data_IF_679164518569
#
_entry.id   IF_679164518569
#
_cell.length_a   1.000
_cell.length_b   1.000
_cell.length_c   1.000
_cell.angle_alpha   90.00
_cell.angle_beta   90.00
_cell.angle_gamma   90.00
#
_symmetry.space_group_name_H-M   'P 1'
#
loop_
_entity.id
_entity.type
_entity.pdbx_description
1 polymer ?
#
# COMPACT_ATOMS: atom_id res chain seq x y z
N UNK A 1 1.15 -23.40 6.35
CA UNK A 1 0.60 -22.55 6.98
C UNK A 1 -1.12 -23.01 6.82
N UNK A 2 -1.83 -23.49 7.41
CA UNK A 2 -3.46 -23.97 7.58
C UNK A 2 -3.84 -22.94 6.46
N UNK A 3 -4.93 -23.31 5.92
CA UNK A 3 -5.46 -22.80 4.50
C UNK A 3 -5.11 -22.43 3.23
N UNK A 4 -3.95 -22.73 3.31
CA UNK A 4 -2.99 -22.75 2.23
C UNK A 4 -3.34 -23.44 0.70
N UNK A 5 -3.41 -24.84 1.46
CA UNK A 5 -3.52 -25.84 0.34
C UNK A 5 -5.30 -25.99 0.19
N UNK A 6 -5.93 -25.73 0.98
CA UNK A 6 -7.42 -25.31 0.82
C UNK A 6 -7.87 -24.16 0.11
N UNK A 7 -7.24 -23.34 -0.27
CA UNK A 7 -7.58 -21.97 -1.11
C UNK A 7 -7.03 -21.69 -2.40
N UNK A 8 -5.70 -22.81 -2.07
CA UNK A 8 -5.04 -22.77 -3.70
C UNK A 8 -4.97 -24.12 -4.34
N UNK A 9 -6.29 -24.43 -4.86
CA UNK A 9 -6.77 -25.88 -5.15
C UNK A 9 -7.54 -25.06 -6.74
N UNK A 10 -6.93 -26.12 -7.56
CA UNK A 10 -6.90 -25.84 -8.87
C UNK A 10 -8.47 -26.22 -9.29
N UNK A 11 -9.00 -27.39 -8.72
CA UNK A 11 -10.10 -27.64 -8.78
C UNK A 11 -11.15 -27.19 -8.45
N UNK A 12 -11.69 -26.02 -7.27
CA UNK A 12 -11.92 -25.28 -7.11
C UNK A 12 -12.01 -23.90 -7.66
N UNK A 13 -11.09 -23.45 -8.46
CA UNK A 13 -10.67 -22.56 -9.39
C UNK A 13 -11.42 -22.97 -10.41
N UNK A 14 -11.48 -23.56 -10.88
CA UNK A 14 -12.25 -24.51 -12.43
C UNK A 14 -13.95 -24.55 -11.58
N UNK A 15 -14.45 -24.84 -10.76
CA UNK A 15 -15.54 -24.74 -10.43
C UNK A 15 -16.50 -23.67 -10.01
N UNK A 16 -15.31 -22.05 -9.64
CA UNK A 16 -15.29 -21.11 -9.56
C UNK A 16 -16.02 -20.57 -11.19
N UNK A 17 -14.87 -20.80 -11.49
CA UNK A 17 -14.70 -20.37 -12.81
C UNK A 17 -16.09 -20.56 -13.73
N UNK A 18 -16.42 -21.49 -13.61
CA UNK A 18 -17.53 -22.56 -14.12
C UNK A 18 -19.00 -21.58 -13.66
N UNK A 19 -18.86 -21.68 -12.54
CA UNK A 19 -20.03 -20.87 -11.75
C UNK A 19 -20.34 -19.10 -12.44
N UNK A 20 -19.26 -19.01 -11.65
CA UNK A 20 -18.80 -16.78 -12.89
C UNK A 20 -19.71 -16.99 -14.45
N UNK A 21 -19.07 -17.52 -14.92
CA UNK A 21 -19.97 -17.89 -16.31
C UNK A 21 -21.27 -18.11 -16.12
N UNK A 22 -21.48 -18.73 -15.49
CA UNK A 22 -23.36 -18.90 -15.58
C UNK A 22 -24.04 -17.77 -15.07
N UNK A 23 -23.03 -17.17 -13.75
CA UNK A 23 -23.77 -15.61 -13.17
C UNK A 23 -23.80 -14.54 -14.02
N UNK A 24 -22.55 -14.44 -14.42
CA UNK A 24 -22.35 -12.77 -15.38
C UNK A 24 -23.34 -12.74 -16.22
N UNK A 25 -24.20 -12.01 -16.15
CA UNK A 25 -25.44 -11.60 -17.61
C UNK A 25 -25.66 -10.24 -17.78
N UNK A 26 -24.13 -9.30 -17.90
CA UNK A 26 -23.72 -8.13 -18.23
C UNK A 26 -22.41 -8.01 -18.29
N UNK A 27 -22.02 -7.11 -18.75
CA UNK A 27 -20.47 -6.98 -18.66
C UNK A 27 -20.47 -6.23 -17.28
N UNK A 28 -19.38 -6.48 -16.44
CA UNK A 28 -18.76 -5.87 -14.94
C UNK A 28 -17.09 -5.54 -15.06
N UNK A 29 -17.52 -4.14 -15.02
CA UNK A 29 -15.94 -3.43 -14.25
C UNK A 29 -15.67 -3.74 -12.84
N UNK A 30 -14.61 -4.17 -12.14
CA UNK A 30 -14.26 -4.58 -10.93
C UNK A 30 -13.14 -3.95 -10.79
N UNK A 31 -12.54 -3.57 -9.47
CA UNK A 31 -11.38 -3.03 -9.33
C UNK A 31 -11.22 -3.66 -8.05
N UNK A 32 -9.77 -4.14 -8.36
CA UNK A 32 -8.97 -4.82 -7.50
C UNK A 32 -8.15 -2.94 -6.54
N UNK A 33 -8.12 -3.23 -5.07
CA UNK A 33 -7.02 -2.15 -4.02
C UNK A 33 -5.73 -2.75 -3.73
N UNK A 34 -5.20 -3.36 -4.20
CA UNK A 34 -3.94 -4.34 -3.71
C UNK A 34 -2.83 -4.67 -4.63
N UNK A 35 -1.98 -4.23 -4.39
CA UNK A 35 -0.34 -4.43 -5.46
C UNK A 35 -0.65 -6.03 -5.12
N UNK A 36 -0.80 -6.89 -3.59
CA UNK A 36 -1.11 -7.91 -3.91
C UNK A 36 -2.10 -8.98 -4.73
N UNK A 37 -2.93 -8.57 -4.78
CA UNK A 37 -4.52 -8.94 -5.16
C UNK A 37 -3.93 -8.75 -7.03
N UNK A 38 -3.46 -7.81 -7.13
CA UNK A 38 -2.64 -7.34 -8.51
C UNK A 38 -1.46 -8.62 -9.23
N UNK A 39 -0.82 -8.84 -8.34
CA UNK A 39 0.17 -10.09 -8.53
C UNK A 39 -0.52 -11.07 -8.72
N UNK A 40 -1.46 -11.31 -7.72
CA UNK A 40 -2.24 -13.03 -7.73
C UNK A 40 -2.97 -13.12 -9.11
N UNK A 41 -3.34 -12.16 -9.61
CA UNK A 41 -4.47 -12.21 -10.71
C UNK A 41 -3.61 -12.37 -11.98
N UNK A 42 -2.25 -11.71 -12.09
CA UNK A 42 -1.56 -11.61 -13.55
C UNK A 42 -0.90 -13.12 -12.95
N UNK A 43 0.36 -13.36 -12.10
CA UNK A 43 1.24 -14.51 -11.79
C UNK A 43 -0.11 -15.79 -11.98
N UNK A 44 -1.13 -15.83 -11.88
CA UNK A 44 -2.79 -17.27 -11.80
C UNK A 44 -2.82 -16.75 -13.46
N UNK A 45 -3.00 -16.18 -14.10
CA UNK A 45 -3.48 -15.66 -15.62
C UNK A 45 -4.59 -15.92 -14.82
N UNK A 46 -5.25 -15.50 -13.82
CA UNK A 46 -6.95 -15.57 -13.51
C UNK A 46 -7.60 -14.69 -14.67
N UNK A 47 -7.36 -13.25 -14.89
CA UNK A 47 -7.87 -12.04 -15.90
C UNK A 47 -7.98 -12.73 -17.48
N UNK A 48 -7.13 -13.69 -17.70
CA UNK A 48 -7.34 -14.19 -18.89
C UNK A 48 -8.35 -15.87 -19.09
N UNK A 49 -8.79 -15.99 -17.90
CA UNK A 49 -9.91 -17.35 -17.62
C UNK A 49 -11.04 -16.76 -17.58
N UNK A 50 -11.79 -15.42 -16.96
CA UNK A 50 -12.74 -14.68 -16.37
C UNK A 50 -13.52 -14.82 -17.76
N UNK A 51 -14.70 -14.42 -17.75
CA UNK A 51 -15.88 -14.12 -19.01
C UNK A 51 -15.49 -13.02 -19.76
N UNK A 52 -15.42 -12.71 -20.79
CA UNK A 52 -14.62 -11.34 -21.63
C UNK A 52 -16.14 -10.26 -21.46
N UNK A 53 -16.91 -10.44 -20.77
CA UNK A 53 -18.07 -9.47 -20.38
C UNK A 53 -17.27 -9.28 -18.35
N UNK A 54 -16.30 -9.49 -17.96
CA UNK A 54 -15.61 -8.96 -16.36
C UNK A 54 -14.55 -8.54 -17.21
N UNK A 55 -14.05 -6.85 -16.76
CA UNK A 55 -13.03 -6.86 -17.44
C UNK A 55 -12.57 -6.20 -15.95
N UNK A 56 -11.44 -6.60 -15.22
CA UNK A 56 -10.48 -6.38 -14.14
C UNK A 56 -9.82 -4.81 -14.33
N UNK A 57 -9.78 -4.00 -13.33
CA UNK A 57 -9.46 -2.75 -13.26
C UNK A 57 -8.30 -2.71 -12.06
N UNK A 58 -6.81 -2.52 -12.49
CA UNK A 58 -6.50 -2.15 -11.43
C UNK A 58 -6.31 -0.90 -10.68
N UNK A 59 -6.71 -0.60 -9.10
CA UNK A 59 -6.86 0.51 -8.84
C UNK A 59 -5.39 1.12 -8.00
N UNK A 60 -5.50 2.27 -7.07
CA UNK A 60 -4.54 2.60 -6.28
C UNK A 60 -4.23 1.69 -4.96
N UNK A 61 -3.51 0.76 -5.39
CA UNK A 61 -3.51 -0.97 -4.22
C UNK A 61 -1.61 -0.89 -4.02
N UNK A 62 -1.01 0.61 -4.31
CA UNK A 62 0.46 0.54 -4.16
C UNK A 62 0.84 1.82 -3.38
N UNK A 63 0.86 1.61 -2.47
CA UNK A 63 1.08 3.38 -1.69
C UNK A 63 2.31 4.06 -2.03
N UNK A 64 3.78 3.08 -2.44
CA UNK A 64 5.30 3.86 -3.27
C UNK A 64 4.39 4.46 -4.61
N UNK A 65 3.56 3.84 -4.93
CA UNK A 65 3.00 4.36 -6.24
C UNK A 65 2.40 6.26 -5.96
N UNK A 66 1.28 6.05 -5.21
CA UNK A 66 0.64 6.83 -4.75
C UNK A 66 1.40 8.41 -3.89
N UNK A 67 2.21 7.95 -3.57
CA UNK A 67 3.31 9.04 -2.84
C UNK A 67 3.26 10.37 -3.53
N UNK A 68 3.08 11.25 -2.30
CA UNK A 68 2.73 12.61 -3.16
C UNK A 68 4.36 13.33 -3.44
N UNK A 69 4.32 13.79 -4.44
CA UNK A 69 5.56 14.04 -5.15
C UNK A 69 6.51 15.25 -4.16
N UNK A 70 5.28 16.24 -3.33
CA UNK A 70 5.70 17.07 -2.39
C UNK A 70 6.66 16.27 -1.27
N UNK A 71 5.82 14.80 -0.27
CA UNK A 71 7.12 13.58 0.17
C UNK A 71 8.39 13.47 0.12
N UNK A 72 7.78 13.27 -1.21
CA UNK A 72 9.39 12.56 -2.05
C UNK A 72 10.88 13.64 -2.12
N UNK A 73 10.37 15.08 -2.64
CA UNK A 73 11.10 16.30 -2.47
C UNK A 73 11.45 16.64 -0.99
N UNK A 74 10.53 16.48 0.14
CA UNK A 74 11.07 16.80 1.58
C UNK A 74 12.02 15.89 1.78
N UNK A 75 12.12 14.31 1.36
CA UNK A 75 12.37 13.52 2.10
C UNK A 75 14.47 13.51 1.46
N UNK A 76 14.38 13.95 -0.03
CA UNK A 76 15.47 14.05 -0.92
C UNK A 76 16.18 15.35 0.16
N UNK A 77 15.07 16.69 0.73
CA UNK A 77 15.82 17.84 0.95
C UNK A 77 16.37 17.44 2.30
N UNK A 78 15.78 16.48 3.27
CA UNK A 78 16.26 16.36 4.43
C UNK A 78 17.39 15.46 4.11
N UNK A 79 17.67 14.93 3.06
CA UNK A 79 19.11 14.08 2.94
C UNK A 79 19.90 14.64 2.78
N UNK A 80 19.99 16.00 2.17
CA UNK A 80 20.97 16.62 1.63
C UNK A 80 21.76 18.19 1.97
N UNK A 81 20.31 18.32 2.51
CA UNK A 81 20.50 19.70 3.11
C UNK A 81 20.41 20.14 4.97
N UNK A 82 19.91 19.23 5.43
CA UNK A 82 19.76 18.44 6.83
C UNK A 82 20.79 17.91 8.06
N UNK A 83 21.74 17.26 6.96
CA UNK A 83 22.68 16.05 7.88
C UNK A 83 22.00 14.99 8.69
N UNK A 84 21.06 14.47 8.20
CA UNK A 84 20.19 13.37 8.90
C UNK A 84 20.19 12.49 8.16
N UNK A 85 20.33 11.08 8.62
CA UNK A 85 20.36 9.66 8.55
C UNK A 85 18.35 9.35 7.72
N UNK A 86 18.33 9.27 6.57
CA UNK A 86 17.35 9.35 5.92
C UNK A 86 17.15 7.63 5.75
N UNK A 87 15.99 7.10 6.41
CA UNK A 87 15.42 5.60 7.10
C UNK A 87 14.43 5.63 6.07
N UNK A 88 14.39 4.42 4.78
CA UNK A 88 13.10 4.19 3.69
C UNK A 88 13.48 2.65 3.63
N UNK A 89 12.04 1.55 2.73
CA UNK A 89 12.31 0.99 2.53
C UNK A 89 12.76 0.60 0.87
N UNK A 90 13.40 -0.40 0.02
CA UNK A 90 14.51 -0.31 -0.60
C UNK A 90 13.20 0.48 -2.13
N UNK A 91 12.14 0.05 -2.50
CA UNK A 91 11.48 0.28 -3.46
C UNK A 91 11.14 1.75 -3.65
N UNK A 92 11.25 2.30 -2.08
CA UNK A 92 10.95 3.61 -2.53
C UNK A 92 11.73 4.38 -3.25
N UNK A 93 13.45 4.48 -3.03
CA UNK A 93 14.90 4.90 -3.32
C UNK A 93 14.35 5.21 -4.33
N UNK A 94 13.57 4.31 -5.71
CA UNK A 94 13.85 4.39 -7.45
C UNK A 94 12.72 5.30 -7.73
N UNK A 95 11.75 6.08 -6.50
CA UNK A 95 10.69 7.21 -6.84
C UNK A 95 11.45 8.16 -7.74
N UNK A 96 11.03 8.81 -8.71
CA UNK A 96 11.20 10.05 -9.23
C UNK A 96 10.63 10.63 -8.32
N UNK A 97 11.10 11.96 -7.71
CA UNK A 97 10.86 13.25 -6.94
C UNK A 97 11.05 14.27 -8.07
N UNK A 98 10.47 15.65 -7.88
CA UNK A 98 10.67 16.45 -9.10
C UNK A 98 11.64 16.89 -9.68
N UNK A 99 12.84 16.51 -9.06
CA UNK A 99 14.51 16.73 -9.53
C UNK A 99 14.90 15.67 -9.26
N UNK A 100 14.91 14.93 -8.33
CA UNK A 100 15.55 14.04 -7.82
C UNK A 100 14.78 12.69 -7.10
N UNK A 101 15.16 11.09 -7.33
CA UNK A 101 15.29 10.73 -6.45
C UNK A 101 16.11 10.27 -4.81
N UNK A 102 15.47 9.05 -3.87
CA UNK A 102 16.26 9.30 -2.73
C UNK A 102 17.75 8.43 -3.02
N UNK A 103 17.35 7.72 -4.16
CA UNK A 103 18.72 6.74 -4.71
C UNK A 103 19.57 7.91 -5.30
N UNK A 104 19.28 9.05 -6.43
CA UNK A 104 20.27 10.60 -6.44
C UNK A 104 21.27 10.48 -5.68
N UNK A 105 20.00 11.54 -4.47
CA UNK A 105 20.51 11.63 -3.25
C UNK A 105 21.15 11.12 -2.39
N UNK A 106 21.16 9.84 -2.72
CA UNK A 106 22.46 9.02 -1.85
C UNK A 106 23.62 9.18 -2.77
N UNK A 107 23.77 8.84 -4.34
CA UNK A 107 24.41 9.39 -4.93
C UNK A 107 25.55 10.41 -5.09
N UNK A 108 25.00 11.17 -4.37
CA UNK A 108 25.10 12.90 -4.74
C UNK A 108 25.90 12.97 -2.78
N UNK A 109 25.90 12.01 -1.68
CA UNK A 109 26.70 12.04 -0.82
C UNK A 109 25.47 11.74 0.28
N UNK A 110 24.38 11.58 0.15
CA UNK A 110 23.24 11.54 1.25
C UNK A 110 23.52 10.29 2.04
N UNK A 111 23.04 10.29 3.20
CA UNK A 111 22.73 9.47 3.95
C UNK A 111 21.50 8.60 3.72
N UNK A 112 21.56 8.12 2.90
CA UNK A 112 20.30 7.36 2.71
C UNK A 112 20.49 5.57 2.80
N UNK A 113 19.97 5.24 3.90
CA UNK A 113 19.58 3.76 4.63
C UNK A 113 18.20 2.72 4.08
N UNK A 114 18.33 1.99 3.17
CA UNK A 114 17.40 0.78 3.23
C UNK A 114 17.16 -0.05 4.74
N UNK A 115 15.78 -0.13 4.92
CA UNK A 115 15.50 -0.66 6.26
C UNK A 115 14.12 -1.68 5.92
N UNK A 116 13.95 -2.51 6.64
CA UNK A 116 12.83 -3.85 6.46
C UNK A 116 11.81 -3.18 7.19
N UNK A 117 11.90 -2.74 8.49
CA UNK A 117 10.98 -2.19 9.42
C UNK A 117 11.02 -0.86 9.93
N UNK A 118 10.08 -0.27 10.71
CA UNK A 118 10.87 1.32 10.76
C UNK A 118 11.07 0.87 12.33
N UNK A 119 11.55 -0.11 13.02
CA UNK A 119 11.83 -0.60 14.27
C UNK A 119 13.37 -0.60 14.02
N UNK A 120 14.13 -1.10 12.63
CA UNK A 120 16.01 -0.84 12.01
C UNK A 120 15.79 0.49 12.10
N UNK A 121 14.43 1.44 11.35
CA UNK A 121 15.14 2.94 11.85
C UNK A 121 15.39 3.61 13.04
N UNK A 122 14.74 2.96 13.98
CA UNK A 122 14.71 3.27 15.11
C UNK A 122 16.21 3.16 16.09
N UNK A 123 16.41 1.46 15.54
CA UNK A 123 17.69 0.99 16.30
C UNK A 123 19.32 1.59 15.67
N UNK A 124 18.85 2.06 14.32
CA UNK A 124 19.50 3.09 13.63
C UNK A 124 20.39 4.53 14.10
N UNK A 125 18.90 4.89 14.69
CA UNK A 125 18.88 6.06 15.78
C UNK A 125 19.76 5.66 17.30
N UNK A 126 19.38 4.75 17.89
CA UNK A 126 20.29 4.28 19.00
C UNK A 126 21.80 4.51 18.85
N UNK A 127 22.27 3.92 17.74
CA UNK A 127 23.39 3.79 17.31
C UNK A 127 24.07 4.66 17.26
N UNK A 128 23.57 6.21 16.55
CA UNK A 128 23.97 6.93 16.36
C UNK A 128 23.17 8.61 16.68
N UNK A 129 23.91 8.64 18.00
CA UNK A 129 23.12 9.39 19.06
C UNK A 129 23.57 10.71 18.61
N UNK A 130 24.16 11.77 17.61
CA UNK A 130 24.43 12.59 17.30
C UNK A 130 23.76 13.11 16.47
N UNK A 131 23.18 12.25 14.89
CA UNK A 131 22.42 12.47 14.04
C UNK A 131 20.82 12.16 14.36
N UNK A 132 20.24 13.09 13.82
CA UNK A 132 18.89 13.09 13.46
C UNK A 132 19.10 11.83 12.44
N UNK A 133 17.68 10.54 12.94
CA UNK A 133 17.41 9.75 12.16
C UNK A 133 15.69 10.04 11.83
N UNK A 134 15.82 9.95 10.49
CA UNK A 134 14.64 10.48 9.90
C UNK A 134 14.02 9.17 9.12
N UNK A 135 12.63 8.10 9.60
CA UNK A 135 12.03 7.54 8.83
C UNK A 135 10.85 8.04 7.77
N UNK A 136 11.40 7.39 6.33
CA UNK A 136 10.24 7.80 5.46
C UNK A 136 9.06 6.81 5.82
N UNK A 137 8.05 7.38 6.46
CA UNK A 137 6.50 6.37 6.61
C UNK A 137 5.79 6.45 5.50
N UNK A 138 6.32 5.36 4.61
CA UNK A 138 5.24 4.88 3.43
C UNK A 138 4.03 4.23 3.19
N UNK A 139 2.98 3.94 3.26
CA UNK A 139 1.99 2.59 3.58
C UNK A 139 0.61 3.11 3.78
N UNK A 140 -0.20 2.74 3.62
CA UNK A 140 -1.47 2.37 3.75
C UNK A 140 -1.93 1.69 5.51
N UNK A 141 -2.67 1.19 5.60
CA UNK A 141 -3.27 0.87 6.97
C UNK A 141 -2.56 -0.18 7.81
N UNK A 142 -1.88 -1.14 6.61
CA UNK A 142 -1.25 -2.30 7.25
C UNK A 142 -0.16 -1.74 7.50
N UNK A 143 0.82 -1.13 7.32
CA UNK A 143 1.95 0.02 7.98
C UNK A 143 1.87 1.11 9.00
N UNK A 144 1.06 0.97 9.38
CA UNK A 144 0.63 2.17 9.90
C UNK A 144 0.86 2.37 11.84
N UNK A 145 0.19 1.24 12.01
CA UNK A 145 0.85 0.17 13.42
C UNK A 145 1.80 0.16 13.61
N UNK A 146 2.72 -0.43 12.55
CA UNK A 146 4.25 -0.89 12.89
C UNK A 146 5.34 0.92 13.03
N UNK A 147 4.90 1.36 12.30
CA UNK A 147 5.38 2.94 12.43
C UNK A 147 5.18 3.85 13.40
N UNK A 148 3.84 3.98 13.93
CA UNK A 148 3.46 3.94 15.76
C UNK A 148 4.17 3.59 16.37
N UNK A 149 4.28 2.08 16.27
CA UNK A 149 4.58 1.78 17.22
C UNK A 149 6.36 1.73 17.52
N UNK A 150 6.75 2.25 16.46
CA UNK A 150 8.13 2.62 16.21
C UNK A 150 8.70 4.31 17.47
N UNK A 151 7.57 5.06 17.27
CA UNK A 151 7.58 6.54 17.94
C UNK A 151 7.42 6.13 19.30
N UNK A 152 6.12 4.83 19.61
CA UNK A 152 6.36 4.70 21.06
C UNK A 152 7.59 4.29 21.83
N UNK A 153 7.91 3.17 21.10
CA UNK A 153 9.02 2.58 21.60
C UNK A 153 10.52 3.53 21.82
N UNK A 154 10.58 4.56 20.74
CA UNK A 154 11.79 5.77 20.95
C UNK A 154 11.28 6.56 22.27
N UNK A 155 9.99 6.63 22.43
CA UNK A 155 9.17 7.34 23.76
C UNK A 155 10.03 6.97 24.83
N UNK A 156 9.28 5.89 24.72
CA UNK A 156 9.51 4.70 26.36
C UNK A 156 11.29 4.91 26.47
N UNK A 157 11.87 4.81 25.11
CA UNK A 157 13.39 4.54 25.39
C UNK A 157 13.91 5.78 25.81
N UNK A 158 13.33 7.12 25.78
CA UNK A 158 13.86 8.54 25.93
C UNK A 158 15.05 8.61 24.82
N UNK A 159 14.65 8.10 23.39
CA UNK A 159 15.46 8.02 22.12
C UNK A 159 15.00 9.28 21.72
N UNK A 160 15.54 10.89 21.45
CA UNK A 160 15.22 12.11 20.80
C UNK A 160 15.54 12.54 19.58
N UNK A 161 16.13 11.70 18.93
CA UNK A 161 16.81 11.87 17.74
C UNK A 161 16.43 10.63 16.73
N UNK A 162 14.88 10.64 16.86
CA UNK A 162 14.26 9.83 15.99
C UNK A 162 13.00 10.15 15.68
N UNK A 163 12.68 10.99 14.13
CA UNK A 163 11.64 11.29 13.76
C UNK A 163 10.96 10.62 12.54
N UNK A 164 9.96 11.06 12.27
CA UNK A 164 9.14 9.94 11.53
C UNK A 164 8.62 11.43 10.31
N UNK A 165 9.06 11.03 9.12
CA UNK A 165 8.13 11.82 7.69
C UNK A 165 7.07 10.89 6.94
N UNK A 166 5.79 11.03 7.58
CA UNK A 166 4.70 10.49 7.34
C UNK A 166 3.73 10.78 6.13
N UNK A 167 3.75 9.49 5.33
CA UNK A 167 3.09 9.42 3.91
C UNK A 167 2.13 8.63 4.03
N UNK A 168 1.23 8.35 4.91
CA UNK A 168 0.54 7.85 4.59
C UNK A 168 -0.95 7.92 4.08
N UNK A 169 -1.26 6.56 3.65
CA UNK A 169 -2.67 6.79 2.73
C UNK A 169 -3.88 5.96 3.20
N UNK A 170 -4.63 6.28 3.07
CA UNK A 170 -6.26 5.37 3.60
C UNK A 170 -6.78 4.92 2.20
N UNK A 171 -7.16 3.94 2.15
CA UNK A 171 -7.98 3.02 0.80
C UNK A 171 -9.17 3.02 0.89
N UNK A 172 -9.73 3.48 1.70
CA UNK A 172 -11.41 3.79 1.89
C UNK A 172 -11.84 4.91 1.73
N UNK A 173 -11.08 6.04 1.87
CA UNK A 173 -11.13 7.47 0.69
C UNK A 173 -10.52 7.21 -0.51
N UNK A 174 -10.22 6.80 -0.88
CA UNK A 174 -9.47 6.14 -2.10
C UNK A 174 -10.56 5.87 -3.13
N UNK A 175 -11.26 4.26 -2.88
CA UNK A 175 -12.27 3.90 -3.40
C UNK A 175 -13.41 5.05 -3.06
N UNK A 176 -13.61 5.88 -2.06
CA UNK A 176 -14.87 6.96 -1.94
C UNK A 176 -14.63 7.66 -2.96
N UNK A 177 -13.20 8.39 -3.40
CA UNK A 177 -13.32 9.61 -4.48
C UNK A 177 -13.14 8.81 -5.86
N UNK A 178 -12.97 7.50 -5.97
CA UNK A 178 -13.32 6.55 -7.06
C UNK A 178 -14.59 6.43 -7.32
N UNK A 179 -15.72 6.34 -6.32
CA UNK A 179 -16.88 6.26 -6.50
C UNK A 179 -17.81 7.84 -7.04
N UNK A 180 -16.76 8.67 -6.12
CA UNK A 180 -17.60 9.79 -6.79
C UNK A 180 -17.20 11.00 -8.04
N UNK A 181 -16.27 10.53 -8.72
CA UNK A 181 -15.95 10.62 -9.80
C UNK A 181 -16.93 10.37 -11.05
N UNK A 182 -17.69 10.95 -11.51
CA UNK A 182 -18.79 10.35 -12.28
C UNK A 182 -18.04 9.98 -13.94
N UNK A 183 -16.57 9.91 -14.09
CA UNK A 183 -16.36 9.17 -15.16
C UNK A 183 -15.39 7.81 -15.18
N UNK A 184 -15.66 7.91 -13.74
CA UNK A 184 -15.03 6.26 -13.25
C UNK A 184 -16.17 5.56 -13.32
N UNK A 185 -16.03 4.10 -14.18
CA UNK A 185 -16.93 2.83 -13.98
C UNK A 185 -16.36 1.70 -13.37
N UNK A 186 -16.73 1.75 -12.44
CA UNK A 186 -16.68 0.95 -11.23
C UNK A 186 -18.06 -0.19 -10.77
N UNK A 187 -18.11 -1.22 -11.32
CA UNK A 187 -19.38 -2.01 -10.80
C UNK A 187 -19.39 -3.03 -9.50
N UNK A 188 -17.76 -2.80 -8.99
CA UNK A 188 -17.58 -3.43 -7.52
C UNK A 188 -16.21 -3.30 -6.99
N UNK A 189 -15.58 -3.40 -6.07
CA UNK A 189 -14.41 -3.54 -5.69
C UNK A 189 -13.85 -4.77 -4.66
N UNK A 190 -12.62 -4.99 -4.87
CA UNK A 190 -12.20 -6.45 -4.18
C UNK A 190 -11.54 -5.41 -2.90
N UNK A 191 -11.53 -5.43 -1.64
CA UNK A 191 -11.26 -5.03 -0.72
C UNK A 191 -10.01 -5.81 -0.37
N UNK A 192 -8.96 -4.62 -0.20
CA UNK A 192 -7.67 -5.37 0.27
C UNK A 192 -7.74 -6.17 1.32
N UNK A 193 -7.41 -7.66 1.95
CA UNK A 193 -7.49 -8.00 3.03
C UNK A 193 -7.21 -8.01 4.09
N UNK A 194 -5.44 -7.67 3.85
CA UNK A 194 -4.76 -7.07 4.89
C UNK A 194 -4.95 -5.75 5.81
N UNK A 195 -5.41 -4.57 4.99
CA UNK A 195 -6.23 -3.57 5.05
C UNK A 195 -7.41 -3.88 6.03
N UNK A 196 -8.12 -4.46 5.62
CA UNK A 196 -9.62 -5.13 6.40
C UNK A 196 -9.04 -5.68 8.26
N UNK A 197 -8.06 -6.56 8.01
CA UNK A 197 -7.43 -7.05 8.94
C UNK A 197 -6.39 -5.80 10.26
N UNK A 198 -6.85 -5.07 9.64
CA UNK A 198 -6.23 -3.56 10.43
C UNK A 198 -7.63 -3.18 11.02
N UNK A 199 -8.24 -2.51 9.95
CA UNK A 199 -9.17 -1.22 9.94
C UNK A 199 -10.71 -1.95 10.59
N UNK A 200 -10.52 -3.18 10.35
CA UNK A 200 -11.92 -3.82 10.37
C UNK A 200 -12.64 -3.91 8.72
N UNK A 201 -14.00 -3.40 8.75
CA UNK A 201 -15.11 -3.76 7.40
C UNK A 201 -15.66 -2.22 7.74
N UNK A 202 -16.03 -1.83 8.90
CA UNK A 202 -16.37 -0.56 9.30
C UNK A 202 -16.78 0.56 8.39
N UNK A 203 -15.49 1.27 8.07
CA UNK A 203 -15.66 2.48 7.06
C UNK A 203 -16.44 1.65 5.53
N UNK A 204 -16.34 0.74 4.71
CA UNK A 204 -16.99 -0.07 3.72
C UNK A 204 -18.29 0.52 3.89
N UNK A 205 -19.08 -0.08 4.95
CA UNK A 205 -20.44 -0.11 5.53
C UNK A 205 -21.27 1.61 4.73
N UNK A 206 -20.98 2.68 4.98
CA UNK A 206 -21.28 3.69 4.20
C UNK A 206 -21.12 3.82 2.78
N UNK A 207 -19.90 3.81 2.33
CA UNK A 207 -19.77 3.31 0.99
C UNK A 207 -20.75 2.71 0.35
N UNK A 208 -20.83 1.55 0.77
CA UNK A 208 -22.25 0.48 0.16
C UNK A 208 -23.38 1.12 0.43
N UNK A 209 -23.70 1.40 0.96
CA UNK A 209 -25.00 2.46 1.22
C UNK A 209 -25.19 3.38 0.64
N UNK A 210 -24.49 4.72 0.25
CA UNK A 210 -24.48 5.66 -0.51
C UNK A 210 -24.25 4.64 -1.90
N UNK A 211 -23.42 4.36 -2.25
CA UNK A 211 -23.06 4.52 -3.70
C UNK A 211 -24.10 3.21 -4.62
N UNK A 212 -24.09 1.93 -3.58
CA UNK A 212 -24.74 1.11 -4.24
C UNK A 212 -24.11 0.22 -4.69
N UNK A 213 -22.44 0.01 -5.01
CA UNK A 213 -21.46 -0.26 -5.36
C UNK A 213 -21.46 -1.53 -4.34
N UNK A 214 -21.02 -2.95 -4.62
CA UNK A 214 -20.18 -4.27 -4.00
C UNK A 214 -18.70 -3.77 -3.51
N UNK A 215 -18.86 -4.07 -2.39
CA UNK A 215 -17.28 -4.13 -1.86
C UNK A 215 -17.52 -5.71 -1.45
N UNK A 216 -15.73 -6.54 -1.63
CA UNK A 216 -15.88 -7.89 -1.08
C UNK A 216 -14.58 -8.22 -0.88
N UNK A 217 -14.44 -8.14 0.69
CA UNK A 217 -13.06 -8.65 1.04
C UNK A 217 -12.60 -9.64 0.40
N UNK A 218 -11.46 -9.37 -0.03
CA UNK A 218 -10.31 -10.67 -0.39
C UNK A 218 -9.37 -11.20 0.79
N UNK A 219 -8.72 -12.65 0.48
CA UNK A 219 -7.44 -12.51 0.94
C UNK A 219 -6.02 -12.49 0.53
#
# INVERSE_FOLDING_TARGET
MKFITEYRDPDLAKAYLEEIKKTVTRPWSVMEVCGGQTHSLVKHGIIRLLPEEIRMIHGPGCPVCVTPLNLIDKAVHLTLERDVILCSFGDMLRVPGSEKSLLEAKAAGGDVRIVYSPLDALEIAVQNPDKEVVFFAVGFETTAPANALSVVHAKMRGIKNYSILCSHVLVPPAIEAIMEDDESRVDGFLAAGHVCTIMGTLEYYPLVERFQVPIVVTG
#
